data_IF_235699220104
#
_entry.id   IF_235699220104
#
_cell.length_a   1.000
_cell.length_b   1.000
_cell.length_c   1.000
_cell.angle_alpha   90.00
_cell.angle_beta   90.00
_cell.angle_gamma   90.00
#
_symmetry.space_group_name_H-M   'P 1'
#
loop_
_entity.id
_entity.type
_entity.pdbx_description
1 polymer ?
#
# COMPACT_ATOMS: atom_id res chain seq x y z
N UNK A 1 43.25 3.07 -15.15
CA UNK A 1 43.84 1.90 -14.72
C UNK A 1 42.30 1.77 -13.18
N UNK A 2 41.88 2.75 -13.18
CA UNK A 2 41.07 3.24 -11.84
C UNK A 2 39.80 2.76 -11.81
N UNK A 3 39.16 2.88 -13.28
CA UNK A 3 37.98 2.06 -13.59
C UNK A 3 37.54 1.09 -13.51
N UNK A 4 38.61 0.02 -14.07
CA UNK A 4 38.53 -1.34 -14.27
C UNK A 4 38.38 -2.22 -12.59
N UNK A 5 39.00 -1.43 -11.97
CA UNK A 5 38.72 -2.01 -10.15
C UNK A 5 37.61 -1.61 -10.01
N UNK A 6 37.00 -0.35 -10.10
CA UNK A 6 35.58 -0.35 -9.43
C UNK A 6 34.81 -0.75 -10.38
N UNK A 7 34.58 -1.64 -11.57
CA UNK A 7 33.56 -2.60 -12.32
C UNK A 7 33.88 -3.86 -11.30
N UNK A 8 35.23 -4.41 -11.26
CA UNK A 8 35.11 -5.56 -10.26
C UNK A 8 34.28 -5.23 -8.54
N UNK A 9 34.49 -4.55 -8.32
CA UNK A 9 33.63 -3.75 -7.24
C UNK A 9 32.52 -4.00 -6.98
N UNK A 10 31.36 -3.10 -7.96
CA UNK A 10 30.15 -2.75 -8.09
C UNK A 10 29.70 -4.18 -9.06
N UNK A 11 30.74 -5.12 -9.78
CA UNK A 11 30.32 -5.89 -10.30
C UNK A 11 28.72 -7.41 -9.57
N UNK A 12 29.71 -7.51 -8.25
CA UNK A 12 28.16 -8.39 -7.48
C UNK A 12 27.32 -7.62 -6.92
N UNK A 13 27.30 -6.60 -6.98
CA UNK A 13 26.11 -5.84 -6.18
C UNK A 13 25.17 -5.92 -8.11
N UNK A 14 25.59 -5.28 -9.09
CA UNK A 14 25.31 -5.03 -10.01
C UNK A 14 24.70 -6.27 -10.28
N UNK A 15 25.08 -7.27 -10.70
CA UNK A 15 24.36 -8.80 -11.19
C UNK A 15 23.53 -8.73 -9.74
N UNK A 16 23.62 -9.23 -8.59
CA UNK A 16 22.45 -9.20 -7.86
C UNK A 16 20.90 -8.54 -8.03
N UNK A 17 21.56 -6.89 -8.24
CA UNK A 17 20.19 -6.39 -8.40
C UNK A 17 19.67 -6.49 -10.66
N UNK A 18 20.36 -6.98 -10.70
CA UNK A 18 19.80 -7.35 -12.05
C UNK A 18 18.93 -9.05 -11.86
N UNK A 19 19.91 -9.82 -11.09
CA UNK A 19 19.33 -11.09 -10.87
C UNK A 19 17.98 -11.22 -10.58
N UNK A 20 17.84 -10.38 -9.06
CA UNK A 20 16.69 -10.44 -8.13
C UNK A 20 15.77 -9.24 -8.43
N UNK A 21 16.42 -8.16 -9.06
CA UNK A 21 15.03 -7.34 -9.43
C UNK A 21 14.76 -6.80 -10.83
N UNK A 22 16.15 -7.07 -11.48
CA UNK A 22 15.35 -6.33 -13.17
C UNK A 22 14.57 -7.80 -13.48
N UNK A 23 15.48 -9.06 -13.22
CA UNK A 23 14.53 -10.05 -14.27
C UNK A 23 13.32 -10.23 -13.46
N UNK A 24 12.66 -9.93 -12.20
CA UNK A 24 11.55 -10.62 -11.97
C UNK A 24 10.38 -9.85 -12.14
N UNK A 25 11.09 -8.62 -12.17
CA UNK A 25 10.50 -7.28 -13.27
C UNK A 25 10.15 -7.59 -14.29
N UNK A 26 11.27 -8.12 -15.03
CA UNK A 26 10.69 -8.25 -16.57
C UNK A 26 9.50 -9.47 -17.06
N UNK A 27 10.48 -10.16 -16.06
CA UNK A 27 9.41 -11.61 -15.97
C UNK A 27 7.96 -11.07 -15.74
N UNK A 28 7.68 -10.35 -14.78
CA UNK A 28 6.08 -9.97 -14.51
C UNK A 28 5.51 -9.44 -15.56
N UNK A 29 6.29 -8.61 -16.81
CA UNK A 29 5.97 -7.74 -17.82
C UNK A 29 5.91 -8.41 -18.66
N UNK A 30 6.30 -9.81 -19.04
CA UNK A 30 6.13 -10.47 -19.84
C UNK A 30 5.12 -11.15 -19.55
N UNK A 31 4.86 -11.56 -18.57
CA UNK A 31 3.64 -11.84 -18.31
C UNK A 31 2.50 -11.50 -18.15
N UNK A 32 2.57 -10.60 -17.78
CA UNK A 32 1.25 -9.38 -17.96
C UNK A 32 0.58 -9.07 -19.45
N UNK A 33 1.62 -9.47 -20.63
CA UNK A 33 1.01 -9.60 -21.99
C UNK A 33 0.29 -10.87 -22.19
N UNK A 34 0.07 -11.94 -21.37
CA UNK A 34 -0.30 -12.81 -22.04
C UNK A 34 -1.88 -13.41 -20.61
N UNK A 35 -2.51 -14.25 -21.03
CA UNK A 35 -3.77 -14.16 -20.86
C UNK A 35 -3.53 -16.18 -20.47
N UNK A 36 -4.06 -16.55 -19.23
CA UNK A 36 -4.41 -18.05 -18.95
C UNK A 36 -5.01 -18.60 -19.85
N UNK A 37 -4.67 -20.05 -20.31
CA UNK A 37 -5.79 -20.85 -20.92
C UNK A 37 -6.78 -21.00 -19.99
N UNK A 38 -8.23 -21.11 -21.02
CA UNK A 38 -9.64 -21.33 -20.51
C UNK A 38 -9.22 -22.75 -20.55
N UNK A 39 -10.08 -23.29 -18.73
CA UNK A 39 -10.23 -24.44 -18.46
C UNK A 39 -10.95 -25.75 -19.45
N UNK A 40 -10.45 -26.03 -19.45
CA UNK A 40 -11.15 -27.45 -20.19
C UNK A 40 -12.57 -27.96 -19.59
N UNK A 41 -13.73 -27.42 -20.03
CA UNK A 41 -14.99 -28.40 -19.23
C UNK A 41 -15.42 -29.48 -19.98
N UNK A 42 -16.03 -30.62 -19.15
CA UNK A 42 -16.45 -31.63 -19.35
C UNK A 42 -17.76 -31.93 -19.12
N UNK A 43 -18.84 -31.64 -19.70
CA UNK A 43 -20.05 -31.96 -19.19
C UNK A 43 -20.65 -33.35 -19.14
N UNK A 44 -20.70 -34.01 -17.76
CA UNK A 44 -20.90 -35.36 -17.12
C UNK A 44 -22.39 -35.32 -17.53
N UNK A 45 -23.45 -36.19 -17.97
CA UNK A 45 -24.07 -36.43 -17.88
C UNK A 45 -24.50 -37.65 -16.40
N UNK A 46 -25.90 -36.77 -15.48
CA UNK A 46 -25.82 -38.19 -14.15
C UNK A 46 -27.12 -38.18 -14.44
N UNK A 47 -27.54 -39.36 -14.93
CA UNK A 47 -28.79 -39.57 -14.58
C UNK A 47 -29.43 -40.40 -13.48
N UNK A 48 -29.76 -40.04 -12.68
CA UNK A 48 -30.85 -40.43 -11.51
C UNK A 48 -31.81 -40.94 -11.69
N UNK A 49 -33.15 -41.84 -10.49
CA UNK A 49 -34.35 -42.20 -10.73
C UNK A 49 -35.01 -40.66 -11.23
N UNK A 50 -34.70 -39.47 -10.69
CA UNK A 50 -35.65 -38.40 -11.18
C UNK A 50 -35.41 -37.45 -12.40
N UNK A 51 -34.37 -37.73 -12.94
CA UNK A 51 -33.94 -37.25 -13.89
C UNK A 51 -32.17 -37.25 -14.20
N UNK A 52 -32.76 -36.48 -15.73
CA UNK A 52 -30.69 -36.86 -15.75
C UNK A 52 -30.15 -35.38 -15.26
N UNK A 53 -29.34 -34.92 -14.64
CA UNK A 53 -28.53 -33.36 -14.63
C UNK A 53 -27.33 -33.26 -14.95
N UNK A 54 -27.12 -32.31 -16.20
CA UNK A 54 -26.07 -32.06 -16.05
C UNK A 54 -24.99 -31.34 -15.49
N UNK A 55 -23.99 -31.79 -15.06
CA UNK A 55 -22.41 -31.44 -14.10
C UNK A 55 -21.78 -30.85 -15.28
N UNK A 56 -21.25 -30.04 -15.17
CA UNK A 56 -20.27 -29.33 -15.63
C UNK A 56 -18.60 -29.38 -14.97
N UNK A 57 -17.70 -30.12 -15.14
CA UNK A 57 -16.56 -30.65 -14.09
C UNK A 57 -15.31 -29.96 -15.25
N UNK A 58 -14.43 -29.38 -13.91
CA UNK A 58 -13.14 -29.13 -15.26
C UNK A 58 -12.52 -30.28 -15.37
N UNK A 59 -11.69 -30.29 -16.59
CA UNK A 59 -10.81 -31.67 -16.86
C UNK A 59 -9.53 -31.13 -16.63
N UNK A 60 -8.81 -31.60 -15.15
CA UNK A 60 -7.65 -31.19 -15.01
C UNK A 60 -6.70 -31.63 -15.83
N UNK A 61 -6.68 -33.26 -16.34
CA UNK A 61 -5.51 -33.51 -17.35
C UNK A 61 -5.40 -32.58 -18.29
N UNK A 62 -6.77 -32.58 -19.13
CA UNK A 62 -6.84 -32.05 -20.37
C UNK A 62 -6.18 -30.16 -20.04
N UNK A 63 -6.61 -29.61 -19.04
CA UNK A 63 -6.27 -28.46 -18.79
C UNK A 63 -4.68 -28.21 -18.34
N UNK A 64 -3.58 -29.54 -17.81
CA UNK A 64 -2.69 -29.12 -17.09
C UNK A 64 -1.44 -29.83 -18.91
N UNK A 65 -2.14 -29.95 -19.35
CA UNK A 65 -1.41 -30.91 -20.59
C UNK A 65 -1.07 -29.12 -21.75
N UNK A 66 -2.43 -28.22 -21.61
CA UNK A 66 -2.62 -27.03 -22.22
C UNK A 66 -1.22 -26.50 -22.05
N UNK A 67 -1.38 -26.80 -20.22
CA UNK A 67 -0.49 -25.81 -19.84
C UNK A 67 1.03 -26.01 -20.20
N UNK A 68 1.35 -27.28 -20.55
CA UNK A 68 2.89 -28.27 -20.37
C UNK A 68 3.00 -27.76 -22.00
N UNK A 69 1.84 -27.28 -22.71
CA UNK A 69 2.61 -26.55 -24.48
C UNK A 69 2.85 -25.28 -24.63
N UNK A 70 2.09 -24.97 -23.41
CA UNK A 70 2.08 -23.37 -23.39
C UNK A 70 2.13 -22.87 -21.80
N UNK A 71 3.28 -22.60 -21.16
CA UNK A 71 3.61 -22.11 -19.43
C UNK A 71 2.87 -20.83 -19.38
N UNK A 72 3.49 -20.02 -20.68
CA UNK A 72 2.75 -18.62 -20.52
C UNK A 72 1.38 -18.27 -20.98
N UNK A 73 0.43 -19.19 -21.11
CA UNK A 73 -0.88 -18.87 -22.00
C UNK A 73 -0.48 -18.44 -22.83
N UNK A 74 -2.15 -17.74 -23.85
CA UNK A 74 -2.15 -17.15 -24.64
C UNK A 74 -1.59 -15.70 -24.91
N UNK A 75 -0.87 -14.93 -25.87
CA UNK A 75 -0.40 -14.35 -26.16
C UNK A 75 -1.77 -12.64 -26.44
N UNK A 76 -1.86 -11.99 -25.52
CA UNK A 76 -3.05 -10.65 -25.50
C UNK A 76 -2.86 -9.80 -25.53
N UNK A 77 -1.12 -9.24 -25.64
CA UNK A 77 -0.60 -8.06 -25.50
C UNK A 77 -1.08 -7.36 -24.59
N UNK A 78 -1.76 -5.89 -24.89
CA UNK A 78 -2.24 -4.87 -24.02
C UNK A 78 -3.29 -5.12 -23.52
N UNK A 79 -3.74 -6.36 -24.40
CA UNK A 79 -5.51 -6.55 -24.06
C UNK A 79 -5.92 -6.64 -22.03
N UNK A 80 -4.96 -7.51 -21.65
CA UNK A 80 -5.08 -7.75 -20.70
C UNK A 80 -5.30 -6.20 -19.79
N UNK A 81 -4.30 -5.25 -19.75
CA UNK A 81 -4.60 -3.95 -19.66
C UNK A 81 -5.63 -3.45 -19.51
N UNK A 82 -6.69 -3.75 -20.88
CA UNK A 82 -7.76 -2.85 -21.47
C UNK A 82 -9.13 -3.30 -20.82
N UNK A 83 -8.90 -5.07 -20.34
CA UNK A 83 -10.00 -5.40 -20.04
C UNK A 83 -10.82 -4.89 -18.40
N UNK A 84 -11.84 -5.10 -18.50
CA UNK A 84 -12.86 -4.76 -16.91
C UNK A 84 -12.07 -4.90 -15.97
N UNK A 85 -11.33 -5.67 -15.73
CA UNK A 85 -10.64 -6.24 -14.13
C UNK A 85 -9.65 -4.98 -14.05
N UNK A 86 -9.16 -4.16 -14.91
CA UNK A 86 -8.24 -2.98 -15.37
C UNK A 86 -8.50 -2.03 -15.53
N UNK A 87 -8.01 -1.80 -16.99
CA UNK A 87 -8.43 -0.20 -16.88
C UNK A 87 -9.94 0.18 -17.79
N UNK A 88 -10.47 -1.03 -18.05
CA UNK A 88 -12.14 -1.25 -18.27
C UNK A 88 -12.08 0.04 -19.39
N UNK A 89 -11.42 0.06 -20.09
CA UNK A 89 -11.73 1.37 -20.73
C UNK A 89 -12.93 0.95 -21.91
N UNK A 90 -13.56 -0.24 -22.56
CA UNK A 90 -14.60 0.00 -23.02
C UNK A 90 -15.82 0.31 -22.18
N UNK A 91 -16.00 0.03 -20.66
CA UNK A 91 -16.26 0.14 -20.08
C UNK A 91 -16.87 1.70 -19.54
N UNK A 92 -15.42 2.22 -19.68
CA UNK A 92 -15.76 3.87 -18.84
C UNK A 92 -15.91 4.86 -20.25
N UNK A 93 -16.04 3.93 -21.41
CA UNK A 93 -16.38 4.47 -22.76
C UNK A 93 -17.86 4.52 -22.65
N UNK A 94 -18.37 3.60 -21.87
CA UNK A 94 -20.14 3.45 -22.20
C UNK A 94 -20.31 4.34 -21.22
N UNK A 95 -19.79 4.40 -20.10
CA UNK A 95 -20.14 5.28 -18.73
C UNK A 95 -19.86 6.70 -18.96
N UNK A 96 -19.15 6.84 -19.86
CA UNK A 96 -19.18 8.45 -20.22
C UNK A 96 -20.28 8.91 -21.28
N UNK A 97 -20.93 8.06 -22.09
CA UNK A 97 -21.80 8.05 -22.79
C UNK A 97 -23.00 8.22 -22.46
N UNK A 98 -23.11 7.30 -21.06
CA UNK A 98 -24.54 6.86 -21.02
C UNK A 98 -25.01 7.98 -19.23
N UNK A 99 -23.92 8.39 -19.02
CA UNK A 99 -24.23 9.30 -17.52
C UNK A 99 -24.55 10.83 -17.89
N UNK A 100 -25.59 10.92 -17.29
CA UNK A 100 -26.42 12.27 -16.95
C UNK A 100 -25.64 13.08 -16.56
N UNK A 101 -25.11 13.39 -15.46
CA UNK A 101 -24.29 13.62 -14.22
C UNK A 101 -22.64 13.19 -14.09
N UNK A 102 -22.48 14.06 -14.15
CA UNK A 102 -20.46 14.28 -13.84
C UNK A 102 -20.84 13.29 -12.27
N UNK A 103 -21.53 13.24 -11.09
CA UNK A 103 -21.57 12.31 -10.18
C UNK A 103 -22.05 10.82 -10.96
N UNK A 104 -22.77 10.28 -11.74
CA UNK A 104 -23.27 9.10 -12.07
C UNK A 104 -21.96 8.27 -12.81
N UNK A 105 -21.26 9.49 -13.64
CA UNK A 105 -19.87 8.73 -14.55
C UNK A 105 -19.07 7.93 -13.26
N UNK A 106 -18.43 9.27 -12.40
CA UNK A 106 -17.79 8.63 -10.96
C UNK A 106 -18.29 7.64 -10.43
N UNK A 107 -19.44 7.35 -10.08
CA UNK A 107 -19.73 6.11 -9.39
C UNK A 107 -19.77 4.80 -10.49
N UNK A 108 -19.99 4.77 -11.64
CA UNK A 108 -19.87 4.18 -12.48
C UNK A 108 -18.88 3.26 -12.52
N UNK A 109 -17.49 4.60 -12.26
CA UNK A 109 -16.06 4.63 -12.66
C UNK A 109 -15.79 3.34 -11.55
N UNK A 110 -16.38 3.97 -10.40
CA UNK A 110 -15.70 3.67 -8.52
C UNK A 110 -16.09 2.13 -8.80
N UNK A 111 -17.43 1.10 -9.24
CA UNK A 111 -17.86 0.33 -9.22
C UNK A 111 -16.87 -0.76 -10.21
N UNK A 112 -16.02 -0.47 -10.93
CA UNK A 112 -15.17 -1.14 -11.47
C UNK A 112 -14.03 -1.54 -10.46
N UNK A 113 -13.62 -3.12 -10.38
CA UNK A 113 -12.83 -3.46 -9.66
C UNK A 113 -11.25 -2.77 -9.19
N UNK A 114 -10.58 -2.50 -10.44
CA UNK A 114 -9.12 -1.83 -10.17
C UNK A 114 -9.97 -0.34 -9.54
N UNK A 115 -10.68 0.34 -10.20
CA UNK A 115 -10.60 1.57 -9.38
C UNK A 115 -11.16 2.13 -8.40
N UNK A 116 -11.90 0.98 -7.63
CA UNK A 116 -12.07 0.65 -6.46
C UNK A 116 -11.23 0.68 -5.53
N UNK A 117 -10.25 0.03 -5.77
CA UNK A 117 -8.91 -0.35 -4.93
C UNK A 117 -8.05 0.41 -5.16
N UNK A 118 -7.79 0.96 -6.27
CA UNK A 118 -7.02 2.34 -6.44
C UNK A 118 -7.63 3.63 -6.23
N UNK A 119 -8.90 3.71 -5.69
CA UNK A 119 -9.38 4.39 -4.73
C UNK A 119 -9.17 4.57 -3.35
N UNK A 120 -9.64 3.49 -2.67
CA UNK A 120 -8.63 3.16 -1.47
C UNK A 120 -7.38 3.23 -1.52
N UNK A 121 -6.54 2.33 -2.09
CA UNK A 121 -5.51 2.58 -1.79
C UNK A 121 -4.53 4.01 -1.70
N UNK A 122 -5.07 4.84 -2.76
CA UNK A 122 -4.56 6.53 -2.55
C UNK A 122 -5.61 6.88 -1.44
N UNK A 123 -6.49 6.65 -0.84
CA UNK A 123 -7.28 7.27 0.03
C UNK A 123 -5.96 7.04 1.39
N UNK A 124 -6.17 5.76 1.35
CA UNK A 124 -5.00 5.36 2.48
C UNK A 124 -3.82 6.30 2.42
N UNK A 125 -2.94 5.61 1.01
CA UNK A 125 -2.01 6.86 1.20
C UNK A 125 -1.40 8.05 1.20
N UNK A 126 -2.92 9.11 1.16
CA UNK A 126 -2.85 9.91 1.30
C UNK A 126 -3.26 10.45 2.50
N UNK A 127 -4.15 9.56 3.06
CA UNK A 127 -4.52 10.47 4.73
C UNK A 127 -3.73 9.80 5.60
N UNK A 128 -3.26 8.28 5.76
CA UNK A 128 -1.56 7.77 6.24
C UNK A 128 -0.48 8.74 6.62
N UNK A 129 -0.19 8.74 5.57
CA UNK A 129 1.46 9.33 5.18
C UNK A 129 1.26 10.77 5.91
N UNK A 130 0.52 11.79 5.47
CA UNK A 130 0.87 13.14 6.66
C UNK A 130 0.61 13.08 7.70
N UNK A 131 -0.76 12.05 8.15
CA UNK A 131 -0.86 11.76 10.25
C UNK A 131 0.67 11.32 10.19
N UNK A 132 1.46 10.45 9.81
CA UNK A 132 2.49 9.58 10.31
C UNK A 132 3.37 10.89 10.51
N UNK A 133 3.60 11.78 9.22
CA UNK A 133 4.69 12.74 9.26
C UNK A 133 4.18 14.02 10.36
N UNK A 134 3.47 14.15 10.65
CA UNK A 134 2.62 15.19 11.38
C UNK A 134 3.14 14.47 13.36
N UNK A 135 2.33 13.29 13.64
CA UNK A 135 2.25 13.06 14.60
C UNK A 135 3.62 12.26 14.87
N UNK A 136 4.15 11.94 13.86
CA UNK A 136 5.93 11.55 14.13
C UNK A 136 7.10 12.75 14.61
N UNK A 137 7.00 13.52 14.09
CA UNK A 137 7.40 14.95 14.00
C UNK A 137 7.10 15.13 15.91
N UNK A 138 5.55 15.47 16.08
CA UNK A 138 5.05 15.90 17.12
C UNK A 138 5.79 14.90 18.32
N UNK A 139 5.61 13.88 18.30
CA UNK A 139 6.18 12.64 19.41
C UNK A 139 7.76 12.95 19.40
N UNK A 140 8.13 12.56 17.95
CA UNK A 140 9.67 13.33 18.15
C UNK A 140 10.23 14.65 19.04
N UNK A 141 9.59 15.64 19.15
CA UNK A 141 10.05 16.92 19.80
C UNK A 141 9.39 16.84 21.01
N UNK A 142 8.24 16.21 21.30
CA UNK A 142 7.88 15.46 23.15
C UNK A 142 9.05 15.01 23.63
N UNK A 143 9.22 13.93 23.30
CA UNK A 143 10.55 13.28 23.73
C UNK A 143 11.33 13.96 24.35
N UNK A 144 11.87 14.40 22.84
CA UNK A 144 13.12 15.68 22.99
C UNK A 144 13.10 16.67 24.30
N UNK A 145 11.87 17.01 24.71
CA UNK A 145 11.51 17.65 25.86
C UNK A 145 11.65 17.22 27.26
N UNK A 146 11.55 16.10 27.49
CA UNK A 146 11.33 15.14 27.94
C UNK A 146 12.72 15.22 29.19
N UNK A 147 12.53 15.09 30.39
CA UNK A 147 13.59 14.77 31.19
C UNK A 147 14.31 13.34 31.16
N UNK A 148 15.45 13.45 31.69
CA UNK A 148 16.26 11.83 31.21
C UNK A 148 15.48 11.02 31.45
N UNK A 149 15.32 10.89 32.37
CA UNK A 149 14.87 9.59 33.33
C UNK A 149 13.59 9.45 32.25
N UNK A 150 12.53 9.93 31.84
CA UNK A 150 11.52 9.54 31.04
C UNK A 150 12.00 9.15 29.42
N UNK A 151 13.02 9.95 28.92
CA UNK A 151 13.11 9.47 27.45
C UNK A 151 12.81 8.26 27.23
N UNK A 152 14.13 7.32 27.55
CA UNK A 152 13.94 5.90 27.70
C UNK A 152 12.87 5.12 27.49
N UNK A 153 11.86 5.10 28.58
CA UNK A 153 10.86 4.06 28.68
C UNK A 153 10.15 4.84 27.46
N UNK A 154 10.27 6.03 27.30
CA UNK A 154 8.62 6.64 26.12
C UNK A 154 9.34 5.90 25.31
N UNK A 155 10.73 6.47 24.53
CA UNK A 155 11.12 5.73 22.87
C UNK A 155 11.19 4.69 23.07
N UNK A 156 11.41 3.88 24.42
CA UNK A 156 10.77 2.25 24.18
C UNK A 156 9.31 1.68 23.85
N UNK A 157 8.53 2.72 24.78
CA UNK A 157 6.35 2.33 24.23
C UNK A 157 6.16 2.77 22.55
N UNK A 158 6.99 3.78 22.39
CA UNK A 158 6.79 4.59 21.17
C UNK A 158 7.12 3.44 19.99
N UNK A 159 8.12 2.53 20.19
CA UNK A 159 9.12 1.59 19.24
C UNK A 159 8.14 0.55 19.15
N UNK A 160 7.65 0.05 20.50
CA UNK A 160 6.23 -1.06 20.48
C UNK A 160 5.70 -1.22 18.88
N UNK A 161 4.94 -0.45 18.48
CA UNK A 161 4.28 -1.02 16.90
C UNK A 161 4.86 -1.67 16.07
N UNK A 162 6.39 -1.13 15.84
CA UNK A 162 7.58 -1.76 14.84
C UNK A 162 7.65 -3.22 15.37
N UNK A 163 8.35 -3.61 16.37
CA UNK A 163 8.42 -4.62 16.92
C UNK A 163 7.06 -5.60 16.69
N UNK A 164 5.98 -5.82 16.29
CA UNK A 164 4.71 -6.85 16.05
C UNK A 164 4.97 -6.57 14.35
N UNK A 165 4.55 -7.60 13.77
CA UNK A 165 4.21 -7.82 12.23
C UNK A 165 3.41 -7.20 12.14
N UNK A 166 3.46 -6.67 10.76
CA UNK A 166 1.99 -5.98 10.81
C UNK A 166 0.74 -7.30 10.40
N UNK A 167 0.78 -8.22 9.90
CA UNK A 167 -0.07 -9.34 9.77
C UNK A 167 -0.75 -9.25 11.32
N UNK A 168 0.32 -9.35 12.33
CA UNK A 168 0.03 -10.27 13.42
C UNK A 168 -0.48 -8.63 14.53
N UNK A 169 -0.09 -7.54 14.41
CA UNK A 169 -0.65 -6.44 14.93
C UNK A 169 -2.16 -6.52 14.63
N UNK A 170 -2.52 -6.38 13.07
CA UNK A 170 -3.63 -6.30 12.61
C UNK A 170 -4.35 -7.25 12.66
N UNK A 171 -4.69 -8.41 13.32
CA UNK A 171 -5.34 -9.48 13.51
C UNK A 171 -5.69 -9.07 15.15
N UNK A 172 -4.49 -8.85 16.09
CA UNK A 172 -4.49 -8.47 17.38
C UNK A 172 -5.97 -7.03 17.62
N UNK A 173 -5.66 -6.00 16.48
CA UNK A 173 -6.69 -5.21 16.71
C UNK A 173 -7.72 -5.33 16.15
N UNK A 174 -7.64 -6.24 15.28
CA UNK A 174 -9.31 -6.42 14.60
C UNK A 174 -10.37 -7.58 15.95
N UNK A 175 -9.05 -8.54 16.92
CA UNK A 175 -9.98 -9.22 18.06
C UNK A 175 -10.60 -8.07 18.86
N UNK A 176 -9.88 -6.85 18.96
CA UNK A 176 -9.62 -6.10 20.38
C UNK A 176 -11.04 -5.33 20.02
N UNK A 177 -11.72 -5.20 18.35
CA UNK A 177 -12.35 -3.52 18.05
C UNK A 177 -13.47 -4.41 17.72
N UNK A 178 -13.72 -6.47 17.71
CA UNK A 178 -15.08 -7.20 17.71
C UNK A 178 -15.67 -6.95 18.64
N UNK A 179 -17.09 -7.00 18.46
CA UNK A 179 -18.21 -6.71 19.27
C UNK A 179 -17.90 -6.83 20.79
N UNK A 180 -17.33 -8.02 20.61
CA UNK A 180 -16.83 -9.40 21.96
C UNK A 180 -15.58 -8.43 22.11
N UNK A 181 -14.76 -7.54 21.92
CA UNK A 181 -13.81 -6.96 21.89
C UNK A 181 -13.76 -6.02 23.12
N UNK A 182 -12.38 -5.77 23.46
CA UNK A 182 -12.26 -4.96 24.78
C UNK A 182 -12.65 -3.45 23.91
N UNK A 183 -11.82 -3.29 22.96
CA UNK A 183 -12.41 -2.20 22.09
C UNK A 183 -13.59 -2.12 21.97
N UNK A 184 -14.33 -2.86 21.15
CA UNK A 184 -15.56 -2.94 20.77
C UNK A 184 -16.38 -2.30 22.15
N UNK A 185 -16.62 -3.46 23.15
CA UNK A 185 -17.05 -2.83 24.06
C UNK A 185 -17.13 -1.44 24.69
N UNK A 186 -15.86 -0.81 24.54
CA UNK A 186 -15.61 0.36 25.06
C UNK A 186 -16.10 1.47 23.87
N UNK A 187 -16.07 1.39 22.39
CA UNK A 187 -16.69 1.74 21.81
C UNK A 187 -18.69 1.97 21.81
N UNK A 188 -18.79 0.92 22.12
CA UNK A 188 -20.14 0.71 21.88
C UNK A 188 -20.94 1.35 23.31
N UNK A 189 -20.04 1.21 24.60
CA UNK A 189 -20.27 1.82 26.09
C UNK A 189 -20.44 3.35 25.47
N UNK A 190 -19.12 4.41 24.69
CA UNK A 190 -19.11 5.78 24.52
C UNK A 190 -20.09 6.00 23.51
N UNK A 191 -20.24 5.34 23.18
CA UNK A 191 -21.92 5.79 21.32
C UNK A 191 -23.00 5.53 21.60
N UNK A 192 -23.45 4.97 23.48
CA UNK A 192 -24.68 4.17 23.89
C UNK A 192 -25.38 3.25 22.87
N UNK A 193 -24.62 2.61 22.21
CA UNK A 193 -25.28 1.76 20.98
C UNK A 193 -24.58 0.21 21.23
N UNK A 194 -25.44 -0.56 21.79
CA UNK A 194 -24.78 -2.09 21.40
C UNK A 194 -24.71 -3.06 20.61
N UNK A 195 -25.44 -2.21 19.60
CA UNK A 195 -25.20 -3.12 18.19
C UNK A 195 -23.89 -2.59 17.40
N UNK A 196 -23.13 -1.65 17.54
CA UNK A 196 -22.79 -0.58 16.81
C UNK A 196 -21.54 -1.82 16.97
N UNK A 197 -20.98 -2.28 15.85
CA UNK A 197 -19.85 -2.96 15.04
C UNK A 197 -19.42 -2.51 13.96
N UNK A 198 -17.56 -2.27 14.52
CA UNK A 198 -17.06 -1.94 13.87
C UNK A 198 -16.52 -2.16 12.18
N UNK A 199 -16.78 -3.47 11.67
CA UNK A 199 -17.05 -4.19 10.56
C UNK A 199 -18.40 -3.98 9.84
N UNK A 200 -18.95 -3.29 10.45
CA UNK A 200 -20.62 -2.96 10.19
C UNK A 200 -20.54 -2.56 8.46
N UNK A 201 -19.76 -1.63 8.76
CA UNK A 201 -19.74 -0.64 7.12
C UNK A 201 -18.44 0.03 6.54
N UNK A 202 -18.73 -0.03 5.21
CA UNK A 202 -16.83 0.41 4.52
C UNK A 202 -16.19 1.77 5.62
N UNK A 203 -17.22 2.55 5.47
CA UNK A 203 -16.45 3.83 6.26
C UNK A 203 -15.88 3.47 7.65
N UNK A 204 -16.45 2.46 8.70
CA UNK A 204 -15.66 2.51 9.85
C UNK A 204 -14.39 1.10 9.81
N UNK A 205 -14.59 0.35 8.23
CA UNK A 205 -13.35 -0.68 8.05
C UNK A 205 -12.48 0.42 7.62
N UNK A 206 -12.84 1.47 7.29
CA UNK A 206 -11.77 2.22 6.36
C UNK A 206 -10.61 2.76 7.20
N UNK A 207 -12.06 3.32 8.36
CA UNK A 207 -11.32 4.55 9.61
C UNK A 207 -10.14 3.48 10.45
N UNK A 208 -10.45 2.39 10.74
CA UNK A 208 -9.80 1.26 11.19
C UNK A 208 -8.72 0.67 10.53
N UNK A 209 -8.49 0.74 9.46
CA UNK A 209 -7.69 0.19 8.93
C UNK A 209 -6.62 1.41 8.63
N UNK A 210 -7.07 3.23 8.67
CA UNK A 210 -6.21 3.86 8.46
C UNK A 210 -5.58 4.17 10.35
N UNK A 211 -6.54 4.15 11.12
CA UNK A 211 -5.72 4.23 12.60
C UNK A 211 -4.68 2.95 12.26
N UNK A 212 -5.24 1.91 11.98
CA UNK A 212 -3.88 0.96 12.31
C UNK A 212 -2.55 1.40 11.15
N UNK A 213 -2.64 1.46 10.39
CA UNK A 213 -1.69 2.05 9.29
C UNK A 213 -0.56 3.49 10.13
N UNK A 214 -1.32 4.01 10.50
CA UNK A 214 -0.94 5.59 11.20
C UNK A 214 -0.05 4.99 12.45
N UNK A 215 -0.89 3.92 13.21
CA UNK A 215 -0.23 3.53 14.49
C UNK A 215 1.24 2.33 13.79
N UNK A 216 1.02 1.67 12.90
CA UNK A 216 1.87 0.76 12.88
C UNK A 216 3.56 1.15 12.31
N UNK A 217 3.32 3.02 11.37
CA UNK A 217 4.22 3.20 10.60
C UNK A 217 4.77 4.68 11.44
N UNK A 218 4.03 5.17 12.38
CA UNK A 218 4.47 5.82 13.53
C UNK A 218 5.79 6.06 14.21
N UNK A 219 6.52 4.78 14.79
CA UNK A 219 7.28 4.31 15.09
C UNK A 219 8.56 4.50 14.27
N UNK A 220 8.70 4.64 13.01
CA UNK A 220 9.78 4.78 11.84
C UNK A 220 10.13 6.30 11.53
N UNK A 221 8.66 6.97 11.62
CA UNK A 221 8.54 8.34 11.38
C UNK A 221 9.26 8.98 12.58
N UNK A 222 8.98 8.69 14.00
CA UNK A 222 9.39 9.21 14.98
C UNK A 222 10.71 9.22 15.43
N UNK A 223 11.61 7.74 14.93
CA UNK A 223 12.67 7.44 15.37
C UNK A 223 13.95 8.16 14.74
N UNK A 224 13.44 8.84 13.03
CA UNK A 224 13.83 9.29 11.79
C UNK A 224 14.22 10.83 12.37
N UNK A 225 12.78 11.24 12.81
CA UNK A 225 12.34 12.62 13.12
C UNK A 225 13.69 13.12 14.79
N UNK A 226 13.31 12.08 15.38
CA UNK A 226 13.84 12.21 16.77
C UNK A 226 15.51 12.09 16.45
N UNK A 227 15.66 11.40 15.95
CA UNK A 227 17.45 11.04 15.46
C UNK A 227 18.11 12.29 14.92
N UNK A 228 16.80 13.31 13.81
CA UNK A 228 17.40 14.03 13.25
C UNK A 228 17.62 15.58 14.04
N UNK A 229 16.29 15.69 15.49
CA UNK A 229 16.58 16.99 16.14
C UNK A 229 17.83 16.93 16.97
N UNK A 230 18.61 15.60 17.17
CA UNK A 230 19.92 15.32 17.85
C UNK A 230 21.39 16.36 16.85
N UNK A 231 20.95 16.17 15.41
CA UNK A 231 21.59 16.97 14.77
C UNK A 231 21.83 18.66 14.67
N UNK A 232 20.72 19.27 14.94
CA UNK A 232 20.46 20.42 14.79
C UNK A 232 21.52 21.23 16.01
N UNK A 233 22.61 22.09 15.70
CA UNK A 233 23.37 22.73 15.93
C UNK A 233 22.91 23.94 16.96
N UNK A 234 22.78 23.23 18.34
CA UNK A 234 22.28 24.42 19.80
C UNK A 234 22.53 25.87 19.47
N UNK A 235 23.50 26.48 18.96
CA UNK A 235 24.03 27.94 18.57
C UNK A 235 23.14 28.22 17.77
N UNK A 236 22.10 27.71 16.24
CA UNK A 236 21.28 27.95 15.86
C UNK A 236 19.84 28.37 17.15
N UNK A 237 19.57 27.60 17.68
CA UNK A 237 18.48 27.19 18.54
C UNK A 237 18.17 28.53 19.62
N UNK A 238 20.25 28.78 20.13
CA UNK A 238 19.60 29.51 21.10
C UNK A 238 19.48 31.10 20.39
N UNK A 239 20.98 31.05 18.92
CA UNK A 239 20.61 32.57 18.14
C UNK A 239 19.00 33.16 18.12
N UNK A 240 18.37 32.12 17.45
CA UNK A 240 16.90 31.61 17.66
C UNK A 240 15.71 32.72 19.13
N UNK A 241 16.41 32.19 20.07
CA UNK A 241 16.15 32.38 21.37
C UNK A 241 16.53 33.91 21.72
N UNK A 242 17.17 34.47 21.29
CA UNK A 242 18.19 35.87 22.06
C UNK A 242 17.24 36.58 20.91
N UNK A 243 17.11 36.44 19.93
CA UNK A 243 16.32 37.28 18.63
C UNK A 243 14.54 37.12 19.52
N UNK A 244 14.08 36.56 20.50
CA UNK A 244 12.61 36.73 20.91
C UNK A 244 12.19 35.51 20.08
N UNK A 245 12.31 34.79 19.33
CA UNK A 245 11.48 33.93 18.95
C UNK A 245 10.73 33.03 19.60
N UNK A 246 9.41 32.26 19.29
CA UNK A 246 8.31 31.54 20.42
C UNK A 246 8.77 30.70 20.26
N UNK A 247 8.36 29.09 20.86
CA UNK A 247 8.83 27.92 20.46
C UNK A 247 8.29 27.43 19.17
N UNK A 248 6.89 28.10 18.77
CA UNK A 248 6.26 27.43 17.76
C UNK A 248 7.46 27.98 16.21
N UNK A 249 7.70 29.59 16.59
CA UNK A 249 8.66 30.15 15.68
C UNK A 249 10.03 29.27 15.10
N UNK A 250 10.57 29.05 16.28
CA UNK A 250 11.87 28.04 16.36
C UNK A 250 11.19 26.68 15.77
N UNK A 251 10.31 26.32 15.79
CA UNK A 251 10.08 25.36 15.12
C UNK A 251 9.61 25.23 13.73
N UNK A 252 8.82 26.06 13.23
CA UNK A 252 8.89 26.78 12.00
C UNK A 252 9.94 27.11 11.12
N UNK A 253 10.84 28.09 11.81
CA UNK A 253 11.47 28.40 10.95
C UNK A 253 12.85 27.79 11.15
N UNK A 254 13.55 27.39 12.33
CA UNK A 254 14.53 26.75 12.22
C UNK A 254 14.48 24.66 12.45
N UNK A 255 13.47 24.23 12.85
CA UNK A 255 13.17 23.07 13.49
C UNK A 255 12.96 22.30 11.95
N UNK A 256 11.80 22.71 11.25
CA UNK A 256 11.63 22.17 10.30
C UNK A 256 11.97 22.38 8.91
N UNK A 257 12.55 23.49 8.83
CA UNK A 257 13.67 24.05 7.75
C UNK A 257 14.81 22.38 7.93
N UNK A 258 15.26 22.47 8.91
CA UNK A 258 16.42 21.75 8.88
C UNK A 258 16.11 19.82 8.65
N UNK A 259 14.82 19.65 9.33
CA UNK A 259 14.47 18.40 9.28
C UNK A 259 14.06 17.81 7.81
N UNK A 260 14.03 19.09 6.81
CA UNK A 260 13.07 19.19 5.41
C UNK A 260 13.44 17.59 4.61
N UNK A 261 15.36 17.50 4.25
CA UNK A 261 15.55 16.24 3.69
C UNK A 261 15.03 15.14 5.01
N UNK A 262 14.87 15.01 5.87
CA UNK A 262 13.92 13.89 6.13
C UNK A 262 12.62 13.90 6.36
N UNK A 263 11.89 14.63 6.16
CA UNK A 263 10.42 14.79 5.70
C UNK A 263 10.07 14.19 4.50
N UNK A 264 11.25 15.14 3.56
CA UNK A 264 11.29 13.84 1.93
C UNK A 264 11.86 12.86 2.04
N UNK A 265 12.70 12.02 2.69
CA UNK A 265 13.04 10.82 2.98
C UNK A 265 11.61 9.82 3.61
N UNK A 266 10.98 10.54 4.40
CA UNK A 266 10.09 9.42 4.90
C UNK A 266 8.78 9.82 4.16
N UNK A 267 8.82 10.64 3.48
CA UNK A 267 7.18 11.15 2.44
C UNK A 267 7.25 9.76 1.79
N UNK A 268 8.47 9.68 1.15
CA UNK A 268 8.96 8.73 -0.05
C UNK A 268 8.82 7.38 0.33
N UNK A 269 8.85 7.17 1.67
CA UNK A 269 9.35 5.32 2.00
C UNK A 269 7.67 5.21 2.24
N UNK A 270 7.07 6.36 2.91
CA UNK A 270 5.30 6.04 3.20
C UNK A 270 4.38 6.28 1.94
N UNK A 271 4.92 6.67 1.08
CA UNK A 271 4.63 6.77 0.10
C UNK A 271 4.42 5.34 -0.58
N UNK A 272 5.53 4.76 -1.04
CA UNK A 272 6.05 3.46 -1.62
C UNK A 272 5.22 2.13 -0.69
N UNK A 273 5.23 1.94 0.50
CA UNK A 273 4.34 1.52 1.54
C UNK A 273 3.40 1.38 1.82
N UNK A 274 2.23 2.63 1.79
CA UNK A 274 1.28 2.82 2.06
C UNK A 274 0.52 2.22 0.70
N UNK A 275 1.28 2.70 -0.63
CA UNK A 275 0.66 2.48 -1.88
C UNK A 275 0.47 0.64 -1.64
N UNK A 276 1.19 -0.21 -1.20
CA UNK A 276 1.03 -1.31 -1.50
C UNK A 276 0.70 -2.46 -0.26
N UNK A 277 -0.25 -1.48 0.61
CA UNK A 277 -0.97 -2.03 1.60
C UNK A 277 -2.20 -2.84 1.44
N UNK A 278 -1.74 -4.38 2.44
CA UNK A 278 -2.09 -5.46 2.13
C UNK A 278 -2.41 -6.81 3.31
N UNK A 279 -1.29 -6.28 4.20
CA UNK A 279 -1.89 -6.84 5.78
C UNK A 279 -2.18 -7.29 6.30
N UNK A 280 -2.65 -6.00 6.49
CA UNK A 280 -4.34 -5.03 7.19
C UNK A 280 -5.11 -5.35 6.60
N UNK A 281 -6.19 -5.17 5.44
CA UNK A 281 -7.04 -5.93 4.84
C UNK A 281 -7.22 -7.47 5.14
N UNK A 282 -6.28 -8.32 4.79
CA UNK A 282 -6.65 -9.75 5.01
C UNK A 282 -6.77 -10.03 6.32
N UNK A 283 -6.19 -9.56 7.51
CA UNK A 283 -6.10 -9.61 9.20
C UNK A 283 -7.49 -9.66 9.34
N UNK A 284 -7.74 -8.03 8.92
CA UNK A 284 -9.06 -7.86 9.04
C UNK A 284 -10.48 -8.23 8.51
N UNK A 285 -9.89 -9.46 7.97
CA UNK A 285 -11.11 -9.37 6.99
C UNK A 285 -12.32 -8.39 6.30
N UNK A 286 -11.04 -7.50 5.60
CA UNK A 286 -11.59 -6.04 5.38
C UNK A 286 -12.22 -6.24 3.44
N UNK A 287 -11.92 -7.45 2.91
CA UNK A 287 -12.08 -7.86 1.51
C UNK A 287 -13.63 -7.16 1.02
N UNK A 288 -14.76 -7.55 1.52
CA UNK A 288 -15.73 -7.14 1.19
C UNK A 288 -16.29 -5.61 1.53
N UNK A 289 -15.40 -4.74 1.90
CA UNK A 289 -15.08 -3.16 2.39
C UNK A 289 -14.23 -2.48 1.68
N UNK A 290 -12.85 -3.08 1.36
CA UNK A 290 -11.85 -2.34 1.29
C UNK A 290 -10.94 -3.43 0.37
N UNK A 291 -10.15 -2.84 -0.71
CA UNK A 291 -9.65 -3.58 -1.15
C UNK A 291 -8.41 -2.97 -1.98
N UNK A 292 -7.07 -3.48 -1.84
CA UNK A 292 -5.90 -2.68 -2.18
C UNK A 292 -5.79 -3.12 -3.16
N UNK A 293 -4.74 -2.38 -4.66
CA UNK A 293 -4.38 -3.13 -5.73
C UNK A 293 -3.42 -4.35 -5.59
N UNK A 294 -2.66 -4.32 -4.02
CA UNK A 294 -1.82 -5.91 -3.80
C UNK A 294 -2.97 -6.45 -3.26
N UNK A 295 -4.46 -6.02 -3.19
CA UNK A 295 -5.09 -7.41 -2.53
C UNK A 295 -5.82 -8.05 -3.87
N UNK A 296 -5.94 -7.11 -4.92
CA UNK A 296 -6.08 -8.14 -6.14
C UNK A 296 -4.87 -8.81 -6.63
N UNK A 297 -3.56 -8.54 -6.85
CA UNK A 297 -3.21 -9.15 -7.30
C UNK A 297 -3.08 -10.75 -6.24
N UNK A 298 -2.67 -10.58 -5.21
CA UNK A 298 -3.07 -11.92 -4.32
C UNK A 298 -4.38 -12.65 -4.35
N UNK A 299 -5.66 -11.90 -5.03
CA UNK A 299 -6.48 -12.79 -5.34
C UNK A 299 -6.66 -13.75 -6.30
N UNK A 300 -5.78 -12.76 -7.13
CA UNK A 300 -5.83 -13.42 -9.02
C UNK A 300 -4.54 -14.26 -8.60
N UNK A 301 -3.99 -14.89 -7.88
CA UNK A 301 -3.04 -15.87 -7.67
C UNK A 301 -3.51 -17.08 -6.90
N UNK A 302 -4.29 -16.66 -6.10
CA UNK A 302 -4.78 -17.71 -4.99
C UNK A 302 -5.63 -17.91 -4.69
N UNK A 303 -6.87 -16.73 -4.16
CA UNK A 303 -8.67 -17.24 -4.71
C UNK A 303 -9.24 -17.46 -5.60
N UNK A 304 -8.72 -17.44 -6.85
CA UNK A 304 -9.40 -17.95 -7.70
C UNK A 304 -9.47 -19.82 -8.27
N UNK A 305 -8.60 -20.17 -7.46
CA UNK A 305 -8.61 -21.36 -7.63
C UNK A 305 -7.91 -22.27 -9.26
N UNK A 306 -7.89 -21.00 -10.21
CA UNK A 306 -6.97 -21.13 -11.25
C UNK A 306 -6.14 -19.74 -10.80
N UNK A 307 -4.84 -19.91 -10.88
CA UNK A 307 -3.98 -18.77 -11.03
C UNK A 307 -4.12 -17.48 -11.66
N UNK A 308 -4.29 -16.61 -11.94
CA UNK A 308 -4.42 -15.38 -12.95
C UNK A 308 -3.35 -14.85 -13.13
N UNK A 309 -2.27 -15.38 -13.48
CA UNK A 309 -0.85 -14.62 -13.62
C UNK A 309 -0.95 -13.28 -14.51
N UNK A 310 -1.45 -13.86 -15.92
CA UNK A 310 -1.40 -12.39 -16.50
C UNK A 310 -2.11 -11.78 -16.08
N UNK A 311 -3.25 -11.56 -15.25
CA UNK A 311 -3.90 -10.56 -14.44
C UNK A 311 -3.31 -9.80 -13.49
N UNK A 312 -2.38 -10.75 -12.57
CA UNK A 312 -2.06 -10.06 -11.19
C UNK A 312 -1.00 -9.69 -11.84
N UNK A 313 0.08 -9.78 -12.97
CA UNK A 313 1.26 -9.20 -13.84
C UNK A 313 0.80 -7.98 -13.90
N UNK A 314 -0.28 -7.64 -14.58
CA UNK A 314 -0.99 -6.58 -15.54
C UNK A 314 -0.98 -5.38 -14.18
N UNK A 315 -1.93 -6.17 -13.26
CA UNK A 315 -2.12 -5.50 -12.10
C UNK A 315 -0.70 -4.28 -11.04
N UNK A 316 0.24 -5.76 -11.21
CA UNK A 316 1.62 -5.22 -10.99
C UNK A 316 1.83 -4.31 -11.60
N UNK A 317 2.18 -4.19 -12.89
CA UNK A 317 2.72 -3.47 -13.56
C UNK A 317 2.05 -2.08 -13.45
N UNK A 318 1.26 -1.95 -13.38
CA UNK A 318 0.21 -0.72 -12.89
C UNK A 318 0.01 -0.08 -11.76
N UNK A 319 0.46 -1.05 -10.64
CA UNK A 319 0.91 -0.58 -9.35
C UNK A 319 2.53 0.04 -9.75
N UNK A 320 3.29 -0.29 -10.00
CA UNK A 320 4.73 -0.01 -10.07
C UNK A 320 4.60 1.33 -10.89
N UNK A 321 3.61 1.45 -12.37
CA UNK A 321 3.72 3.19 -12.55
C UNK A 321 3.06 3.53 -11.65
N UNK A 322 2.16 3.26 -10.86
CA UNK A 322 1.36 4.15 -9.87
C UNK A 322 2.17 4.62 -8.88
N UNK A 323 3.18 3.91 -8.20
CA UNK A 323 4.32 4.12 -7.34
C UNK A 323 4.99 4.94 -7.96
N UNK A 324 5.93 4.98 -9.20
CA UNK A 324 6.36 5.97 -10.10
C UNK A 324 5.68 7.27 -10.28
N UNK A 325 4.39 7.63 -10.62
CA UNK A 325 3.77 8.46 -10.74
C UNK A 325 3.69 9.65 -9.59
N UNK A 326 3.32 8.34 -7.94
CA UNK A 326 3.33 9.65 -7.26
C UNK A 326 4.43 10.12 -6.47
N UNK A 327 6.00 9.39 -6.82
CA UNK A 327 7.45 9.82 -6.53
C UNK A 327 8.03 10.76 -7.08
N UNK A 328 7.28 11.02 -8.17
CA UNK A 328 7.91 11.51 -9.61
C UNK A 328 7.55 13.13 -9.13
N UNK A 329 7.04 13.72 -8.88
CA UNK A 329 6.88 15.24 -8.15
C UNK A 329 7.70 15.14 -6.77
N UNK A 330 7.78 14.55 -6.23
CA UNK A 330 8.62 14.58 -5.02
C UNK A 330 10.28 14.32 -5.12
N UNK A 331 10.31 13.56 -5.90
CA UNK A 331 11.73 13.75 -6.64
C UNK A 331 12.36 14.68 -7.79
N UNK A 332 11.27 15.60 -8.52
CA UNK A 332 11.64 16.62 -9.12
C UNK A 332 12.08 17.73 -8.34
N UNK A 333 11.08 17.80 -6.90
CA UNK A 333 10.96 18.84 -5.88
C UNK A 333 12.66 18.91 -5.52
N UNK A 334 13.03 17.65 -5.01
CA UNK A 334 14.31 17.35 -4.21
C UNK A 334 15.47 17.65 -4.77
N UNK A 335 15.52 17.43 -6.38
CA UNK A 335 16.44 17.04 -7.06
C UNK A 335 16.90 18.87 -7.45
N UNK A 336 15.35 19.26 -8.22
CA UNK A 336 15.69 20.98 -8.22
C UNK A 336 16.00 21.44 -6.96
N UNK A 337 15.90 21.23 -5.64
CA UNK A 337 16.02 21.72 -4.50
C UNK A 337 17.90 21.69 -4.32
N UNK A 338 18.16 20.02 -4.65
CA UNK A 338 19.47 19.91 -4.69
C UNK A 338 20.37 20.88 -5.23
N UNK A 339 19.91 20.99 -6.84
CA UNK A 339 20.89 21.75 -7.69
C UNK A 339 20.73 23.18 -7.69
N UNK A 340 19.62 23.80 -6.93
CA UNK A 340 20.01 25.24 -6.33
C UNK A 340 20.84 25.38 -5.41
N UNK A 341 21.21 24.60 -4.66
CA UNK A 341 22.36 24.98 -3.39
C UNK A 341 23.29 24.11 -3.78
N UNK A 342 23.37 23.95 -5.17
CA UNK A 342 25.19 23.86 -5.57
C UNK A 342 25.78 24.29 -6.48
N UNK A 343 24.78 25.66 -6.73
CA UNK A 343 24.81 27.11 -7.39
C UNK A 343 25.03 28.03 -6.24
#
# INVERSE_FOLDING_TARGET
MKHRSFFWFILPTLSAMILFIALPIVSVFVQSLHVEHEQVLVVSESCGPFGCTETTTIDQEATALLREERPLGQFNGVGTYLNRAHLATAEIGEAWRTAETFGDFFNEVLDLPFYWALAFTLTYTFVVTPFVLVLGLAIAVGVNNLPRVFKGPTIFISLLPMIVTPLVGALILFWMVNVDGVLGAAIQWLFDDPNLSMNASTPLVWTMLIIYGIWSSLPFSFIVFYAGLQTIPDDQLEAAQIDGATRWQRMRYVTVPHLMPLVVFITLIQLMDNFRVFEPIISFQAESHARSLSWIIYNDLIAAGNPLYGSAGATSMLTIFGVAILLTPVLIRTWRDFNRKSV
#
